data_IF_984134597050
#
_entry.id   IF_984134597050
#
_cell.length_a   1.000
_cell.length_b   1.000
_cell.length_c   1.000
_cell.angle_alpha   90.00
_cell.angle_beta   90.00
_cell.angle_gamma   90.00
#
_symmetry.space_group_name_H-M   'P 1'
#
loop_
_entity.id
_entity.type
_entity.pdbx_description
1 polymer ?
#
# COMPACT_ATOMS: atom_id res chain seq x y z
N UNK A 1 6.31 -4.36 -9.57
CA UNK A 1 6.30 -2.99 -10.11
C UNK A 1 7.10 -2.20 -10.27
N UNK A 2 8.35 -3.01 -9.16
CA UNK A 2 9.91 -3.00 -9.90
C UNK A 2 10.62 -3.50 -10.74
N UNK A 3 9.89 -4.85 -10.65
CA UNK A 3 10.47 -5.80 -12.04
C UNK A 3 9.87 -4.48 -13.33
N UNK A 4 9.25 -3.89 -13.60
CA UNK A 4 8.52 -3.27 -14.63
C UNK A 4 9.01 -1.92 -14.66
N UNK A 5 9.79 -1.40 -14.19
CA UNK A 5 10.94 -0.31 -14.16
C UNK A 5 9.99 0.71 -13.78
N UNK A 6 8.73 0.60 -12.96
CA UNK A 6 7.63 1.98 -12.10
C UNK A 6 8.86 1.88 -10.97
N UNK A 7 8.89 3.23 -10.74
CA UNK A 7 9.20 4.25 -9.76
C UNK A 7 8.44 4.29 -8.65
N UNK A 8 8.17 3.50 -7.33
CA UNK A 8 7.15 3.79 -6.75
C UNK A 8 7.39 5.16 -5.61
N UNK A 9 8.88 5.10 -5.26
CA UNK A 9 9.31 5.56 -4.48
C UNK A 9 9.51 7.24 -4.80
N UNK A 10 8.94 8.84 -4.54
CA UNK A 10 9.19 10.01 -5.02
C UNK A 10 10.87 10.23 -4.01
N UNK A 11 11.62 10.66 -4.47
CA UNK A 11 12.88 11.63 -3.49
C UNK A 11 12.82 10.60 -2.16
N UNK A 12 13.05 11.42 -0.97
CA UNK A 12 12.94 11.04 0.12
C UNK A 12 12.68 9.40 0.40
N UNK A 13 11.70 9.08 -0.45
CA UNK A 13 10.81 6.98 -0.20
C UNK A 13 11.83 6.17 -0.84
N UNK A 14 12.66 6.48 -2.01
CA UNK A 14 13.85 5.28 -2.14
C UNK A 14 14.99 5.40 -0.97
N UNK A 15 15.30 5.91 -0.24
CA UNK A 15 16.02 5.99 1.43
C UNK A 15 15.41 5.11 2.42
N UNK A 16 13.77 5.90 2.51
CA UNK A 16 13.23 5.69 3.89
C UNK A 16 11.95 4.63 3.91
N UNK A 17 12.26 3.83 2.45
CA UNK A 17 11.18 2.51 2.39
C UNK A 17 11.32 1.61 3.63
N UNK A 18 10.45 1.30 4.12
CA UNK A 18 10.48 -0.10 5.01
C UNK A 18 10.62 -1.32 4.16
N UNK A 19 10.63 -1.41 3.14
CA UNK A 19 10.54 -2.74 2.07
C UNK A 19 8.99 -3.64 2.27
N UNK A 20 8.43 -2.75 2.59
CA UNK A 20 6.64 -3.63 2.94
C UNK A 20 6.34 -3.97 4.64
N UNK A 21 7.07 -3.72 5.00
CA UNK A 21 6.84 -3.51 6.68
C UNK A 21 5.58 -2.97 7.42
N UNK A 22 5.34 -2.07 6.44
CA UNK A 22 3.95 -0.86 7.14
C UNK A 22 4.18 0.18 7.78
N UNK A 23 5.69 0.52 8.28
CA UNK A 23 6.39 1.40 9.00
C UNK A 23 6.75 3.23 8.50
N UNK A 24 6.29 3.10 7.01
CA UNK A 24 6.93 4.46 6.72
C UNK A 24 5.98 5.28 5.85
N UNK A 25 5.11 4.70 5.33
CA UNK A 25 3.84 5.45 4.42
C UNK A 25 4.17 5.70 3.12
N UNK A 26 5.20 5.30 2.76
CA UNK A 26 5.89 5.61 1.41
C UNK A 26 5.46 5.29 0.01
N UNK A 27 4.22 4.14 0.27
CA UNK A 27 3.63 3.34 -0.90
C UNK A 27 2.41 3.83 -0.64
N UNK A 28 1.77 4.93 -0.61
CA UNK A 28 0.67 5.45 -0.77
C UNK A 28 -0.08 5.43 -2.11
N UNK A 29 -1.01 4.75 -2.18
CA UNK A 29 -1.77 4.71 -3.67
C UNK A 29 -3.15 5.01 -3.11
N UNK A 30 -3.34 5.76 -4.57
CA UNK A 30 -5.14 5.72 -4.56
C UNK A 30 -5.93 4.54 -5.10
N UNK A 31 -6.65 3.47 -4.84
CA UNK A 31 -7.43 2.55 -5.76
C UNK A 31 -8.66 3.47 -6.53
N UNK A 32 -8.67 3.27 -7.29
CA UNK A 32 -9.34 3.85 -8.67
C UNK A 32 -11.04 2.82 -8.89
N UNK A 33 -10.29 1.74 -8.68
CA UNK A 33 -11.58 0.33 -9.04
C UNK A 33 -11.25 -0.90 -8.12
N UNK A 34 -12.26 -1.57 -7.89
CA UNK A 34 -12.00 -3.05 -7.16
C UNK A 34 -11.73 -2.70 -5.64
N UNK A 35 -12.19 -1.77 -5.23
CA UNK A 35 -12.25 -1.62 -3.61
C UNK A 35 -12.51 -2.64 -2.61
N UNK A 36 -13.79 -3.30 -2.88
CA UNK A 36 -14.37 -4.06 -2.48
C UNK A 36 -13.47 -5.57 -2.40
N UNK A 37 -13.01 -5.53 -3.61
CA UNK A 37 -12.03 -7.02 -3.40
C UNK A 37 -10.73 -7.19 -2.78
N UNK A 38 -10.17 -5.94 -1.96
CA UNK A 38 -9.28 -5.85 -1.18
C UNK A 38 -9.35 -6.10 0.17
N UNK A 39 -8.91 -6.70 1.06
CA UNK A 39 -8.45 -6.68 2.73
C UNK A 39 -8.76 -5.82 2.96
N UNK A 40 -9.81 -5.45 4.52
CA UNK A 40 -9.88 -4.09 5.47
C UNK A 40 -8.66 -3.38 5.45
N UNK A 41 -8.54 -2.21 5.54
CA UNK A 41 -7.65 -1.82 6.02
C UNK A 41 -6.81 -1.87 7.44
N UNK A 42 -5.68 -2.04 7.39
CA UNK A 42 -4.58 -2.73 8.44
C UNK A 42 -4.82 -1.43 9.60
N UNK A 43 -4.16 -1.75 10.51
CA UNK A 43 -4.05 -0.95 12.21
C UNK A 43 -2.52 0.18 11.27
N UNK A 44 -1.72 -0.37 10.59
CA UNK A 44 -0.58 0.70 10.15
C UNK A 44 -1.11 1.49 9.11
N UNK A 45 -2.34 1.20 7.75
CA UNK A 45 -3.22 2.06 6.91
C UNK A 45 -4.11 3.31 7.92
N UNK A 46 -4.24 2.46 9.13
CA UNK A 46 -5.40 3.30 10.25
C UNK A 46 -4.61 4.78 10.77
N UNK A 47 -3.19 4.05 10.81
CA UNK A 47 -2.46 5.72 11.84
C UNK A 47 -1.93 6.43 9.80
N UNK A 48 -1.41 5.63 9.36
CA UNK A 48 -1.07 6.90 7.91
C UNK A 48 -1.78 7.71 7.42
N UNK A 49 -3.03 6.82 7.29
CA UNK A 49 -4.53 7.48 6.22
C UNK A 49 -5.24 8.04 7.42
N UNK A 50 -5.11 8.45 8.13
CA UNK A 50 -6.21 9.08 9.70
C UNK A 50 -6.96 10.38 9.04
N UNK A 51 -6.48 10.98 7.71
CA UNK A 51 -7.02 12.37 7.34
C UNK A 51 -6.97 11.85 5.35
N UNK A 52 -6.63 10.78 5.31
CA UNK A 52 -7.06 10.75 3.39
C UNK A 52 -8.22 10.25 3.47
N UNK A 53 -8.61 10.44 1.95
CA UNK A 53 -9.92 9.60 1.35
C UNK A 53 -9.99 8.26 1.55
N UNK A 54 -10.95 7.77 1.85
CA UNK A 54 -11.18 6.11 1.73
C UNK A 54 -10.44 5.73 0.71
N UNK A 55 -10.11 6.21 -0.57
CA UNK A 55 -9.91 5.60 -1.37
C UNK A 55 -8.33 5.41 -1.32
N UNK A 56 -7.61 5.66 -0.49
CA UNK A 56 -6.03 5.69 -0.39
C UNK A 56 -5.70 4.90 0.39
N UNK A 57 -4.73 3.74 0.02
CA UNK A 57 -4.42 2.46 0.77
C UNK A 57 -2.69 2.82 1.17
N UNK A 58 -2.00 1.84 1.99
CA UNK A 58 -0.89 1.47 1.58
C UNK A 58 -0.84 0.34 0.43
N UNK A 59 -0.06 0.53 -0.39
CA UNK A 59 0.15 -0.77 -1.16
C UNK A 59 0.72 -1.88 -1.05
N UNK A 60 1.74 -2.07 0.03
CA UNK A 60 2.77 -2.80 0.82
C UNK A 60 1.68 -3.54 1.65
N UNK A 61 0.06 -3.00 2.46
CA UNK A 61 -0.53 -3.56 3.21
C UNK A 61 -2.19 -3.99 2.68
N UNK A 62 -2.41 -3.53 1.32
CA UNK A 62 -3.11 -4.14 0.16
C UNK A 62 -2.75 -5.32 -0.75
N UNK A 63 -4.15 -6.03 -0.09
CA UNK A 63 -4.06 -7.38 -0.68
C UNK A 63 -5.22 -7.96 -0.87
N UNK A 64 -5.50 -8.60 -2.89
CA UNK A 64 -6.57 -8.63 -3.20
C UNK A 64 -6.69 -9.76 -2.45
N UNK A 65 -8.43 -10.13 -2.15
CA UNK A 65 -8.83 -11.13 -1.24
C UNK A 65 -8.21 -11.45 0.47
N UNK A 66 -8.38 -12.55 0.94
CA UNK A 66 -7.96 -13.06 2.43
C UNK A 66 -7.03 -13.47 2.46
N UNK A 67 -5.55 -13.44 1.67
CA UNK A 67 -4.84 -13.84 2.15
C UNK A 67 -4.44 -15.04 1.97
N UNK A 68 -4.96 -16.37 1.57
CA UNK A 68 -5.48 -17.41 1.23
C UNK A 68 -4.43 -18.09 0.24
N UNK A 69 -4.39 -16.95 -0.94
CA UNK A 69 -3.43 -16.89 -2.24
C UNK A 69 -2.75 -15.99 -2.45
N UNK A 70 -2.10 -15.14 -1.44
CA UNK A 70 -0.86 -14.22 -1.66
C UNK A 70 -0.08 -14.67 -2.70
N UNK A 71 0.37 -14.20 -3.61
CA UNK A 71 1.54 -14.85 -4.61
C UNK A 71 2.51 -14.61 -4.24
N UNK A 72 3.03 -15.71 -4.15
CA UNK A 72 4.63 -15.42 -4.24
C UNK A 72 5.31 -14.50 -5.11
#
# INVERSE_FOLDING_TARGET
>A
MLDNNIELYAAYGKVMNCGGFGNCGTCIVEIVDGKDLLNERTKDELRYLKKKPESWRLACRTIVGNKENSGK
#
